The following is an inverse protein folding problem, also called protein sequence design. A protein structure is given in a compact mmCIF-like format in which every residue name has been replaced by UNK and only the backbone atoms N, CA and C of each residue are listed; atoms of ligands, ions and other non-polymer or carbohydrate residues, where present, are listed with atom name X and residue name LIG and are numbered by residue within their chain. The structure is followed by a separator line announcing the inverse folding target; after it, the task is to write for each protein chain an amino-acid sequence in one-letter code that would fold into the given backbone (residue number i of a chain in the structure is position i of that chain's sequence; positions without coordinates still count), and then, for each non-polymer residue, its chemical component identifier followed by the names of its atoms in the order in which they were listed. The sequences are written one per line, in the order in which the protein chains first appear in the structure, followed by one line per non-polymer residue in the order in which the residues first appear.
data_IF_504119695738
#
_entry.id   IF_504119695738
#
_cell.length_a   1.000
_cell.length_b   1.000
_cell.length_c   1.000
_cell.angle_alpha   90.00
_cell.angle_beta   90.00
_cell.angle_gamma   90.00
#
_symmetry.space_group_name_H-M   'P 1'
#
loop_
_entity.id
_entity.type
_entity.pdbx_description
1 polymer ?
#
# COMPACT_ATOMS: atom_id res chain seq x y z
N UNK A 1 13.58 -22.28 16.20
CA UNK A 1 13.90 -21.01 16.18
C UNK A 1 15.03 -20.39 15.46
N UNK A 2 15.38 -19.90 15.16
CA UNK A 2 16.71 -19.95 13.68
C UNK A 2 17.54 -19.00 15.31
N UNK A 3 18.48 -19.29 15.50
CA UNK A 3 18.59 -19.04 16.41
C UNK A 3 19.72 -17.41 16.81
N UNK A 4 19.54 -17.08 15.63
CA UNK A 4 20.56 -15.68 15.49
C UNK A 4 20.12 -14.21 15.16
N UNK A 5 18.48 -14.52 15.79
CA UNK A 5 18.04 -13.04 15.84
C UNK A 5 17.25 -13.46 17.39
N UNK A 6 18.00 -12.87 18.78
CA UNK A 6 17.11 -12.43 19.62
C UNK A 6 16.95 -11.10 19.56
N UNK A 7 15.76 -10.59 19.63
CA UNK A 7 15.61 -9.09 19.59
C UNK A 7 14.79 -8.76 21.02
N UNK A 8 15.13 -7.49 21.61
CA UNK A 8 14.50 -6.78 22.90
C UNK A 8 13.87 -5.22 22.47
N UNK A 9 12.75 -4.78 22.95
CA UNK A 9 12.46 -3.52 22.95
C UNK A 9 13.47 -2.58 23.46
N UNK A 10 13.92 -1.38 22.85
CA UNK A 10 14.39 -0.47 22.99
C UNK A 10 13.85 0.54 23.94
N UNK A 11 14.17 2.06 24.11
CA UNK A 11 13.64 2.69 24.87
C UNK A 11 12.10 3.36 24.27
N UNK A 12 12.46 3.29 22.86
CA UNK A 12 11.35 3.78 22.37
C UNK A 12 10.10 2.98 21.49
N UNK A 13 10.10 1.29 21.96
CA UNK A 13 9.28 0.47 21.73
C UNK A 13 9.56 -0.23 21.02
N UNK A 14 10.86 0.19 19.86
CA UNK A 14 10.90 -0.90 18.57
C UNK A 14 11.75 -1.88 19.01
N UNK A 15 11.60 -2.58 18.54
CA UNK A 15 12.29 -4.54 18.24
C UNK A 15 13.61 -4.47 17.79
N UNK A 16 15.06 -4.01 18.54
CA UNK A 16 16.04 -4.08 17.84
C UNK A 16 16.63 -5.61 18.36
N UNK A 17 17.66 -5.78 17.11
CA UNK A 17 18.84 -7.10 16.99
C UNK A 17 19.38 -6.92 18.60
N UNK A 18 19.58 -7.73 19.09
CA UNK A 18 20.75 -8.44 20.29
C UNK A 18 21.90 -9.30 19.53
N UNK A 19 22.97 -8.18 19.84
CA UNK A 19 24.30 -9.05 19.01
C UNK A 19 25.53 -8.60 19.96
N UNK A 20 26.73 -9.18 19.50
CA UNK A 20 27.87 -9.15 20.44
C UNK A 20 27.67 -9.99 21.85
N UNK A 21 28.14 -8.94 22.97
CA UNK A 21 28.18 -9.14 24.42
C UNK A 21 26.64 -9.75 25.00
N UNK A 22 25.86 -8.57 24.42
CA UNK A 22 24.70 -8.87 24.91
C UNK A 22 23.86 -10.61 24.51
N UNK A 23 24.07 -10.56 23.08
CA UNK A 23 23.60 -12.11 22.34
C UNK A 23 24.39 -13.26 23.62
N UNK A 24 25.45 -13.15 24.07
CA UNK A 24 26.59 -14.22 24.86
C UNK A 24 26.04 -14.55 25.87
N UNK A 25 25.47 -13.02 26.68
CA UNK A 25 24.81 -13.44 27.70
C UNK A 25 23.41 -14.11 27.98
N UNK A 26 22.64 -13.63 26.60
CA UNK A 26 21.78 -14.17 26.42
C UNK A 26 21.93 -15.87 26.09
N UNK A 27 23.03 -16.56 25.36
CA UNK A 27 23.06 -17.45 25.12
C UNK A 27 23.79 -18.49 26.23
N UNK A 28 24.62 -17.70 26.91
CA UNK A 28 24.67 -17.91 28.56
C UNK A 28 23.52 -18.01 29.69
N UNK A 29 22.41 -17.83 29.42
CA UNK A 29 21.66 -17.94 30.32
C UNK A 29 20.77 -18.69 30.06
N UNK A 30 20.31 -19.10 28.52
CA UNK A 30 19.87 -20.40 28.08
C UNK A 30 20.63 -21.96 28.34
N UNK A 31 21.68 -21.76 28.10
CA UNK A 31 22.76 -22.97 28.62
C UNK A 31 22.63 -23.02 30.56
N UNK A 32 22.44 -22.14 30.78
CA UNK A 32 22.10 -22.25 32.55
C UNK A 32 20.93 -22.64 32.79
N UNK A 33 19.89 -22.86 31.98
CA UNK A 33 18.27 -23.52 32.64
C UNK A 33 18.32 -24.50 32.18
N UNK A 34 17.80 -25.51 33.20
CA UNK A 34 17.89 -26.99 33.11
C UNK A 34 16.67 -27.55 32.35
N UNK A 35 15.69 -26.14 31.93
CA UNK A 35 14.81 -26.20 30.72
C UNK A 35 14.86 -26.20 29.87
N UNK A 36 15.69 -25.45 29.56
CA UNK A 36 16.29 -24.91 27.94
C UNK A 36 17.10 -25.36 27.16
N UNK A 37 17.25 -25.38 26.12
CA UNK A 37 18.00 -26.22 25.30
C UNK A 37 18.21 -25.50 24.00
N UNK A 38 19.73 -25.43 23.55
CA UNK A 38 19.94 -24.28 22.03
C UNK A 38 19.95 -25.85 21.23
N UNK A 39 18.58 -25.83 20.33
CA UNK A 39 18.74 -26.95 19.13
C UNK A 39 19.69 -26.35 18.52
N UNK A 40 20.58 -27.25 18.04
CA UNK A 40 21.77 -27.00 17.05
C UNK A 40 21.15 -27.29 15.53
N UNK A 41 21.39 -26.27 14.58
CA UNK A 41 21.08 -26.43 13.27
C UNK A 41 21.74 -27.63 12.24
N UNK A 42 20.38 -28.27 12.06
CA UNK A 42 20.69 -29.17 11.06
C UNK A 42 21.69 -28.89 9.80
N UNK A 43 22.68 -29.32 9.30
CA UNK A 43 23.54 -28.47 8.75
C UNK A 43 23.51 -28.76 7.28
N UNK A 44 22.53 -30.23 6.84
CA UNK A 44 21.89 -30.03 5.42
C UNK A 44 21.18 -29.22 5.17
N UNK A 45 20.04 -28.68 6.54
CA UNK A 45 19.13 -27.93 5.89
C UNK A 45 19.32 -26.55 5.75
N UNK A 46 20.49 -26.25 6.69
CA UNK A 46 21.13 -25.14 6.90
C UNK A 46 21.74 -24.36 5.32
N UNK A 47 22.77 -25.49 4.99
CA UNK A 47 23.35 -26.19 3.24
C UNK A 47 22.16 -25.37 2.30
N UNK A 48 21.21 -26.26 2.11
CA UNK A 48 19.93 -26.22 1.25
C UNK A 48 19.10 -24.94 0.85
N UNK A 49 18.72 -24.46 2.81
CA UNK A 49 18.20 -22.54 3.10
C UNK A 49 19.42 -21.97 2.35
N UNK A 50 20.57 -21.41 2.69
CA UNK A 50 21.44 -20.89 2.18
C UNK A 50 21.96 -20.88 0.34
N UNK A 51 21.26 -22.37 -0.12
CA UNK A 51 21.77 -22.42 -1.35
C UNK A 51 20.14 -21.15 -2.07
N UNK A 52 18.97 -21.75 -1.86
CA UNK A 52 18.38 -20.89 -1.92
C UNK A 52 17.81 -19.33 -1.73
N UNK A 53 18.54 -19.13 -0.68
CA UNK A 53 18.85 -17.22 0.06
C UNK A 53 19.66 -16.96 -1.33
N UNK A 54 20.86 -17.47 -1.89
CA UNK A 54 21.74 -17.10 -3.03
C UNK A 54 20.75 -16.51 -3.89
N UNK A 55 20.08 -17.45 -4.63
CA UNK A 55 18.97 -17.45 -5.34
C UNK A 55 17.98 -16.39 -5.60
N UNK A 56 17.73 -16.36 -4.12
CA UNK A 56 16.54 -15.52 -4.23
C UNK A 56 16.97 -14.07 -3.89
N UNK A 57 18.63 -13.84 -3.39
CA UNK A 57 19.00 -12.49 -3.57
C UNK A 57 19.51 -11.94 -4.72
N UNK A 58 19.59 -12.57 -5.99
CA UNK A 58 19.83 -12.68 -7.03
C UNK A 58 19.08 -11.99 -7.82
N UNK A 59 18.19 -13.00 -8.06
CA UNK A 59 16.93 -12.70 -8.40
C UNK A 59 16.20 -11.09 -7.91
N UNK A 60 16.46 -10.73 -6.34
CA UNK A 60 15.73 -9.83 -6.05
C UNK A 60 16.55 -8.64 -6.29
N UNK A 61 17.99 -8.78 -6.69
CA UNK A 61 18.41 -7.61 -7.54
C UNK A 61 18.91 -7.06 -8.72
N UNK A 62 18.07 -7.65 -9.47
CA UNK A 62 17.98 -7.52 -10.51
C UNK A 62 16.89 -6.06 -10.99
N UNK A 63 17.50 -5.14 -11.78
CA UNK A 63 17.27 -3.98 -11.87
C UNK A 63 15.50 -3.93 -13.01
N UNK A 64 14.86 -3.29 -12.70
CA UNK A 64 13.21 -3.52 -13.18
C UNK A 64 13.61 -1.89 -14.03
N UNK A 65 13.77 -1.03 -13.41
CA UNK A 65 14.35 0.60 -14.32
C UNK A 65 14.54 1.24 -12.88
N UNK A 66 13.82 2.57 -13.29
CA UNK A 66 14.51 3.75 -12.44
C UNK A 66 13.74 4.90 -11.95
N UNK A 67 14.05 5.15 -10.68
CA UNK A 67 12.97 5.61 -9.88
C UNK A 67 13.61 7.45 -10.08
N UNK A 68 12.99 8.33 -10.88
CA UNK A 68 13.14 10.05 -10.85
C UNK A 68 13.43 10.84 -9.64
N UNK A 69 12.74 10.63 -8.77
CA UNK A 69 12.45 11.31 -7.27
C UNK A 69 11.96 10.19 -6.39
N UNK A 70 12.46 11.00 -4.82
CA UNK A 70 12.01 10.29 -3.94
C UNK A 70 10.30 10.05 -4.09
N UNK A 71 9.69 9.11 -3.84
CA UNK A 71 8.21 8.25 -3.65
C UNK A 71 7.95 8.06 -2.43
N UNK A 72 7.27 9.94 -1.71
CA UNK A 72 6.57 9.31 -0.56
C UNK A 72 5.87 8.37 -0.01
N UNK A 73 6.12 7.53 0.96
CA UNK A 73 4.81 6.86 1.50
C UNK A 73 4.24 7.53 2.63
N UNK A 74 2.72 7.84 2.35
CA UNK A 74 1.87 8.02 4.06
C UNK A 74 0.58 7.78 3.65
N UNK A 75 0.39 7.58 4.87
CA UNK A 75 -1.21 6.73 4.83
C UNK A 75 -2.49 7.72 4.42
N UNK A 76 -2.40 8.93 5.51
CA UNK A 76 -3.53 10.10 5.43
C UNK A 76 -2.25 10.71 4.70
N UNK A 77 -2.93 11.95 4.25
CA UNK A 77 -2.12 12.85 3.46
C UNK A 77 -1.67 13.76 5.25
N UNK A 78 -0.33 14.42 4.97
CA UNK A 78 0.31 14.77 6.09
C UNK A 78 0.97 14.00 7.16
N UNK A 79 0.63 12.48 7.46
CA UNK A 79 1.11 11.48 8.21
C UNK A 79 3.16 11.60 8.09
N UNK A 80 3.28 11.52 9.48
CA UNK A 80 4.60 11.47 9.42
C UNK A 80 5.47 9.86 9.44
N UNK A 81 4.66 9.06 8.66
CA UNK A 81 5.15 8.00 8.49
C UNK A 81 6.22 7.72 7.29
N UNK A 82 6.19 8.31 6.33
CA UNK A 82 7.39 8.52 5.25
C UNK A 82 9.14 8.98 6.15
N UNK A 83 10.35 8.35 5.70
CA UNK A 83 10.98 7.82 6.23
C UNK A 83 12.21 9.09 5.18
N UNK A 84 11.55 9.54 3.91
CA UNK A 84 12.43 9.92 3.45
C UNK A 84 12.10 11.32 2.94
N UNK A 85 10.64 11.83 2.90
CA UNK A 85 9.81 12.99 3.01
C UNK A 85 9.47 13.71 4.06
N UNK A 86 9.28 14.98 4.32
CA UNK A 86 8.24 15.78 5.48
C UNK A 86 6.90 15.33 5.26
N UNK A 87 6.61 15.47 6.45
CA UNK A 87 5.01 15.81 6.16
C UNK A 87 4.49 16.86 5.29
N UNK A 88 4.96 18.09 5.49
CA UNK A 88 4.61 18.86 4.58
C UNK A 88 4.46 18.62 3.25
N UNK A 89 5.32 17.84 2.64
CA UNK A 89 5.67 17.78 1.18
C UNK A 89 3.97 16.46 1.30
N UNK A 90 3.57 16.07 1.46
CA UNK A 90 2.69 15.20 2.04
C UNK A 90 1.19 15.50 1.77
N UNK A 91 1.22 16.79 3.01
CA UNK A 91 -0.23 17.62 3.12
C UNK A 91 -0.86 17.17 2.47
N UNK A 92 -0.95 17.77 1.28
CA UNK A 92 -1.93 18.53 0.64
C UNK A 92 -2.80 17.35 -0.79
N UNK A 93 -1.89 15.95 -0.62
CA UNK A 93 -2.29 15.00 -1.68
C UNK A 93 -1.92 13.83 -1.54
N UNK A 94 -1.33 13.42 -0.21
CA UNK A 94 -1.10 12.07 0.44
C UNK A 94 0.39 11.26 -0.42
N UNK A 95 -0.02 10.31 -0.87
CA UNK A 95 1.67 9.15 -0.67
C UNK A 95 1.51 9.75 -2.15
N UNK A 96 2.70 9.55 -2.88
CA UNK A 96 3.26 9.67 -4.40
C UNK A 96 3.14 8.33 -4.82
N UNK A 97 3.90 7.24 -4.01
CA UNK A 97 3.89 6.05 -4.63
C UNK A 97 2.78 5.06 -4.68
N UNK A 98 1.83 5.24 -3.20
CA UNK A 98 0.28 5.07 -3.67
C UNK A 98 -0.26 5.17 -4.88
N UNK A 99 -0.01 6.40 -5.15
CA UNK A 99 -0.53 7.20 -6.12
C UNK A 99 -0.34 6.17 -7.57
N UNK A 100 1.33 6.31 -7.54
CA UNK A 100 2.26 5.21 -8.91
C UNK A 100 1.36 4.07 -8.85
N UNK A 101 1.45 2.96 -7.64
CA UNK A 101 0.73 1.99 -7.45
C UNK A 101 -0.75 1.86 -8.17
N UNK A 102 -1.96 3.05 -7.96
CA UNK A 102 -2.94 2.85 -8.25
C UNK A 102 -2.98 3.10 -10.05
N UNK A 103 -1.93 4.26 -10.00
CA UNK A 103 -1.98 4.08 -11.77
C UNK A 103 -1.34 3.12 -12.59
N UNK A 104 -0.21 2.24 -11.93
CA UNK A 104 0.00 0.72 -12.24
C UNK A 104 -1.02 -0.44 -12.54
N UNK A 105 -1.71 -0.22 -11.86
CA UNK A 105 -2.93 -1.13 -11.57
C UNK A 105 -3.74 -0.92 -12.32
N UNK A 106 -4.34 0.22 -12.55
CA UNK A 106 -5.54 0.99 -13.87
C UNK A 106 -4.64 0.57 -14.91
N UNK A 107 -3.21 0.71 -15.19
CA UNK A 107 -2.58 0.51 -16.82
C UNK A 107 -2.72 -0.96 -16.97
N UNK A 108 -2.17 -1.53 -16.14
CA UNK A 108 -2.28 -3.40 -15.94
C UNK A 108 -3.45 -3.51 -16.30
N UNK A 109 -4.53 -3.73 -15.58
CA UNK A 109 -6.20 -4.46 -16.03
C UNK A 109 -6.50 -3.21 -16.84
N UNK A 110 -6.45 -3.31 -18.07
CA UNK A 110 -6.83 -2.76 -19.18
C UNK A 110 -7.97 -2.88 -19.37
N UNK A 111 -8.84 -3.29 -18.84
CA UNK A 111 -10.47 -2.98 -19.13
C UNK A 111 -10.97 -2.17 -18.00
N UNK A 112 -10.22 -1.68 -17.03
CA UNK A 112 -10.96 -1.16 -15.98
C UNK A 112 -10.23 0.65 -15.96
N UNK A 113 -11.51 1.38 -15.70
CA UNK A 113 -11.65 2.99 -16.08
C UNK A 113 -10.60 3.30 -14.69
N UNK A 114 -11.20 2.96 -13.80
CA UNK A 114 -10.76 3.85 -12.44
C UNK A 114 -10.16 2.46 -11.72
N UNK A 115 -8.42 2.86 -10.96
CA UNK A 115 -8.18 2.07 -10.17
C UNK A 115 -8.34 2.13 -8.27
N UNK A 116 -9.08 1.47 -7.47
CA UNK A 116 -8.64 2.10 -6.24
C UNK A 116 -7.83 1.25 -5.10
N UNK A 117 -6.72 1.68 -4.64
CA UNK A 117 -5.79 1.06 -3.48
C UNK A 117 -5.68 1.78 -2.17
N UNK A 118 -6.44 0.81 -1.49
CA UNK A 118 -5.94 1.07 0.06
C UNK A 118 -4.19 1.65 0.37
N UNK A 119 -4.43 2.52 1.08
CA UNK A 119 -2.56 3.48 1.84
C UNK A 119 -2.09 1.92 2.25
N UNK A 120 -2.92 0.87 3.20
CA UNK A 120 -2.09 -0.32 3.59
C UNK A 120 -2.04 -1.01 2.80
N UNK A 121 -2.11 -1.34 1.79
CA UNK A 121 -1.32 -2.24 0.79
C UNK A 121 0.19 -1.72 -0.10
N UNK A 122 0.16 -0.99 0.18
CA UNK A 122 1.84 -0.12 -0.14
C UNK A 122 2.57 0.23 1.01
N UNK A 123 3.62 -0.30 1.32
CA UNK A 123 4.62 -0.77 2.53
C UNK A 123 5.44 -0.01 2.47
N UNK A 124 6.37 0.29 1.88
CA UNK A 124 7.45 1.55 1.91
C UNK A 124 7.63 2.52 0.91
N UNK A 125 8.33 3.56 0.88
CA UNK A 125 8.96 4.79 0.31
C UNK A 125 9.77 4.08 -0.86
N UNK A 126 9.82 4.81 -1.86
CA UNK A 126 10.96 4.35 -2.68
C UNK A 126 11.59 5.82 -2.97
N UNK A 127 13.25 5.50 -2.77
CA UNK A 127 14.22 6.47 -3.10
C UNK A 127 14.23 6.60 -4.57
N UNK A 128 14.97 7.68 -4.61
CA UNK A 128 15.13 8.41 -6.02
C UNK A 128 16.74 7.05 -6.26
N UNK A 129 16.46 6.66 -7.79
CA UNK A 129 17.96 5.71 -8.31
C UNK A 129 17.01 4.32 -9.17
N UNK A 130 17.95 3.20 -8.78
CA UNK A 130 17.81 1.66 -9.12
C UNK A 130 16.33 1.29 -8.47
N UNK A 131 15.61 0.84 -9.30
CA UNK A 131 14.33 0.14 -8.51
C UNK A 131 14.38 -1.45 -8.98
N UNK A 132 14.73 -1.86 -7.87
CA UNK A 132 14.79 -3.50 -8.41
C UNK A 132 13.66 -4.35 -7.82
N UNK A 133 13.38 -6.01 -8.28
CA UNK A 133 12.54 -6.74 -8.10
C UNK A 133 12.30 -6.67 -6.15
N UNK A 134 13.77 -6.55 -5.63
CA UNK A 134 13.12 -6.55 -4.11
C UNK A 134 12.54 -5.41 -3.82
N UNK A 135 12.77 -4.26 -4.52
CA UNK A 135 11.98 -2.96 -3.99
C UNK A 135 10.49 -3.20 -4.40
N UNK A 136 10.32 -3.76 -5.35
CA UNK A 136 8.80 -4.02 -5.75
C UNK A 136 8.14 -5.38 -4.56
N UNK A 137 8.65 -6.03 -4.15
CA UNK A 137 7.82 -6.60 -3.17
C UNK A 137 8.50 -6.96 -2.19
N UNK A 138 9.42 -5.66 -1.32
CA UNK A 138 9.13 -4.92 -0.25
C UNK A 138 7.87 -3.67 -0.32
N UNK A 139 7.58 -3.37 -1.48
CA UNK A 139 6.53 -2.70 -1.52
C UNK A 139 5.19 -3.13 -1.39
N UNK A 140 5.13 -4.06 -2.03
CA UNK A 140 4.15 -4.41 -2.51
C UNK A 140 3.94 -6.38 -1.77
N UNK A 141 3.89 -6.43 -0.80
CA UNK A 141 4.54 -8.04 0.35
C UNK A 141 3.69 -8.68 0.19
N UNK A 142 2.19 -8.68 -0.55
CA UNK A 142 0.97 -9.59 -0.13
C UNK A 142 0.89 -9.99 -1.32
N UNK A 143 0.82 -11.50 -1.18
CA UNK A 143 -0.16 -12.60 -2.54
C UNK A 143 -1.45 -12.02 -2.74
N UNK A 144 -2.14 -11.06 -2.93
CA UNK A 144 -3.19 -10.39 -3.52
C UNK A 144 -2.88 -10.42 -5.40
N UNK A 145 -4.02 -10.73 -5.78
CA UNK A 145 -4.35 -10.55 -7.32
C UNK A 145 -5.30 -9.26 -6.96
N UNK A 146 -4.95 -8.52 -8.49
CA UNK A 146 -5.88 -7.56 -8.97
C UNK A 146 -7.34 -8.17 -9.77
N UNK A 147 -8.57 -7.79 -8.81
CA UNK A 147 -9.47 -7.86 -9.41
C UNK A 147 -10.73 -6.36 -10.20
N UNK A 148 -11.84 -7.15 -10.67
CA UNK A 148 -12.18 -5.94 -11.42
C UNK A 148 -14.05 -6.05 -11.16
N UNK A 149 -14.39 -4.82 -10.92
CA UNK A 149 -16.07 -4.81 -10.63
C UNK A 149 -16.46 -3.69 -11.07
N UNK A 150 -17.69 -3.91 -11.32
CA UNK A 150 -18.63 -3.11 -12.32
C UNK A 150 -19.23 -2.25 -11.00
N UNK A 151 -19.38 -1.27 -11.26
CA UNK A 151 -19.97 -0.30 -9.99
C UNK A 151 -20.90 1.02 -10.16
N UNK A 152 -21.83 1.58 -10.14
CA UNK A 152 -22.21 2.48 -10.15
C UNK A 152 -21.02 3.73 -9.44
N UNK A 153 -21.84 5.32 -9.77
CA UNK A 153 -20.89 5.98 -9.49
C UNK A 153 -21.45 6.72 -7.87
N UNK A 154 -22.36 5.89 -7.44
CA UNK A 154 -23.03 6.18 -6.44
C UNK A 154 -21.97 5.20 -5.56
N UNK A 155 -22.22 3.73 -5.66
CA UNK A 155 -21.57 2.93 -4.90
C UNK A 155 -19.99 3.05 -4.52
N UNK A 156 -19.44 3.62 -5.47
CA UNK A 156 -18.15 4.47 -5.62
C UNK A 156 -17.76 5.22 -4.63
N UNK A 157 -18.75 6.20 -4.67
CA UNK A 157 -18.90 7.10 -3.53
C UNK A 157 -18.97 6.66 -2.09
N UNK A 158 -19.51 5.79 -1.93
CA UNK A 158 -20.22 4.96 -0.65
C UNK A 158 -19.09 4.47 -0.24
N UNK A 159 -18.42 3.36 -1.09
CA UNK A 159 -17.74 2.66 -0.40
C UNK A 159 -15.79 3.12 -0.06
N UNK A 160 -16.34 4.66 -0.72
CA UNK A 160 -14.68 5.40 -0.58
C UNK A 160 -15.19 6.32 0.56
N UNK A 161 -16.36 7.10 1.26
CA UNK A 161 -16.93 7.31 2.39
C UNK A 161 -16.56 5.97 3.30
N UNK A 162 -17.05 4.61 3.62
CA UNK A 162 -16.80 4.07 4.08
C UNK A 162 -15.38 3.70 4.33
N UNK A 163 -14.33 3.42 3.72
CA UNK A 163 -13.13 3.35 3.70
C UNK A 163 -12.47 4.81 4.63
N UNK A 164 -13.02 5.84 3.77
CA UNK A 164 -11.80 7.15 4.80
C UNK A 164 -12.87 7.21 6.42
N UNK A 165 -14.15 6.60 6.52
CA UNK A 165 -14.70 6.65 7.63
C UNK A 165 -13.73 5.64 8.53
N UNK A 166 -13.30 4.44 8.30
CA UNK A 166 -12.94 3.82 9.22
C UNK A 166 -11.64 3.90 9.21
N UNK A 167 -10.73 4.95 8.18
CA UNK A 167 -9.32 5.52 8.20
C UNK A 167 -9.48 6.39 9.32
N UNK A 168 -10.53 7.50 10.06
CA UNK A 168 -10.32 7.92 10.54
C UNK A 168 -10.91 8.16 12.44
N UNK A 169 -11.69 6.11 12.38
CA UNK A 169 -12.44 5.88 13.44
C UNK A 169 -11.24 6.18 14.77
N UNK A 170 -10.85 6.00 15.94
CA UNK A 170 -9.97 5.82 16.90
C UNK A 170 -9.89 4.14 16.77
N UNK A 171 -10.29 3.25 16.50
CA UNK A 171 -10.36 1.51 16.51
C UNK A 171 -10.46 1.14 14.83
N UNK A 172 -10.33 2.24 13.73
CA UNK A 172 -9.93 1.92 12.71
C UNK A 172 -8.21 1.78 12.48
N UNK A 173 -8.19 1.63 11.07
CA UNK A 173 -6.94 1.60 10.51
C UNK A 173 -6.65 2.86 9.47
N UNK A 174 -5.48 3.65 9.92
CA UNK A 174 -5.23 4.61 8.92
C UNK A 174 -4.55 4.05 7.52
N UNK A 175 -4.10 3.39 7.49
CA UNK A 175 -4.21 2.10 6.03
C UNK A 175 -5.52 1.64 5.19
N UNK A 176 -6.41 2.19 5.81
CA UNK A 176 -7.88 2.16 4.85
C UNK A 176 -7.63 3.47 3.93
N UNK A 177 -7.14 4.45 4.62
CA UNK A 177 -7.25 5.48 3.42
C UNK A 177 -7.01 5.73 1.90
N UNK A 178 -7.89 5.68 1.01
CA UNK A 178 -8.18 5.30 -0.22
C UNK A 178 -6.96 6.03 -1.39
N UNK A 179 -6.94 5.91 -2.43
CA UNK A 179 -5.95 6.65 -3.13
C UNK A 179 -6.56 5.89 -4.44
N UNK A 180 -6.63 6.86 -5.69
CA UNK A 180 -7.37 6.12 -7.01
C UNK A 180 -6.36 6.66 -8.38
N UNK A 181 -7.03 5.90 -9.58
CA UNK A 181 -6.29 6.73 -10.22
C UNK A 181 -7.33 6.52 -11.39
N UNK A 182 -7.64 7.26 -12.19
CA UNK A 182 -8.76 7.93 -13.29
C UNK A 182 -10.09 8.45 -12.25
N UNK A 183 -9.77 8.62 -10.67
CA UNK A 183 -11.04 9.42 -9.86
C UNK A 183 -10.34 10.28 -9.01
N UNK A 184 -10.55 11.68 -8.46
CA UNK A 184 -10.00 12.19 -7.75
C UNK A 184 -11.38 13.26 -6.66
N UNK A 185 -10.82 13.64 -5.58
CA UNK A 185 -11.77 14.42 -5.23
C UNK A 185 -11.00 15.27 -4.08
N UNK A 186 -12.54 16.27 -3.16
CA UNK A 186 -11.68 16.78 -2.19
C UNK A 186 -12.29 16.16 -0.55
N UNK A 187 -11.92 15.93 0.35
CA UNK A 187 -11.58 15.41 1.85
C UNK A 187 -12.35 16.65 2.94
N UNK A 188 -13.47 16.53 3.50
CA UNK A 188 -13.21 17.44 4.51
C UNK A 188 -13.41 16.69 5.75
N UNK A 189 -12.80 16.53 6.69
CA UNK A 189 -12.60 15.33 7.80
C UNK A 189 -13.51 15.75 8.92
N UNK A 190 -14.03 17.56 8.78
CA UNK A 190 -14.81 18.12 9.97
C UNK A 190 -16.50 17.55 9.49
N UNK A 191 -16.86 17.27 8.61
CA UNK A 191 -18.22 16.69 8.22
C UNK A 191 -18.31 15.35 8.17
N UNK A 192 -19.41 15.37 8.83
CA UNK A 192 -20.21 13.26 9.30
C UNK A 192 -19.66 12.53 8.33
N UNK A 193 -19.37 10.87 9.24
CA UNK A 193 -19.43 10.12 7.95
C UNK A 193 -20.01 9.85 7.05
N UNK A 194 -19.94 9.58 5.65
CA UNK A 194 -20.83 9.21 4.57
C UNK A 194 -20.97 10.32 3.81
N UNK A 195 -20.39 11.75 4.02
CA UNK A 195 -20.50 13.19 3.61
C UNK A 195 -19.10 14.12 3.53
N UNK A 196 -18.22 12.90 3.58
CA UNK A 196 -16.35 14.06 3.46
C UNK A 196 -16.02 14.44 2.56
N UNK A 197 -16.36 13.42 1.59
CA UNK A 197 -16.25 13.34 0.15
C UNK A 197 -16.64 14.37 -0.97
N UNK A 198 -16.16 15.43 -1.46
CA UNK A 198 -16.67 15.90 -2.41
C UNK A 198 -16.25 16.49 -3.65
N UNK A 199 -16.68 16.97 -4.84
CA UNK A 199 -16.27 17.62 -6.41
C UNK A 199 -15.59 16.17 -6.69
N UNK A 200 -16.19 14.79 -6.27
CA UNK A 200 -15.69 13.93 -7.10
C UNK A 200 -15.61 13.71 -8.87
N UNK A 201 -14.75 13.76 -9.05
CA UNK A 201 -14.53 13.99 -10.46
C UNK A 201 -13.56 12.72 -11.66
N UNK A 202 -14.27 11.93 -11.92
CA UNK A 202 -13.61 10.70 -13.50
C UNK A 202 -12.74 11.79 -14.36
N UNK A 203 -11.83 10.68 -14.80
CA UNK A 203 -11.31 10.76 -16.09
C UNK A 203 -10.88 9.33 -16.52
N UNK A 204 -11.71 9.23 -17.75
CA UNK A 204 -11.40 8.06 -18.25
C UNK A 204 -9.85 7.74 -19.18
N UNK A 205 -10.31 6.84 -19.60
CA UNK A 205 -8.61 6.31 -20.35
C UNK A 205 -8.20 7.05 -21.62
N UNK A 206 -9.01 7.59 -22.40
CA UNK A 206 -9.28 8.61 -23.60
C UNK A 206 -9.46 9.94 -23.70
N UNK A 207 -9.84 10.44 -22.16
CA UNK A 207 -10.45 11.30 -21.80
C UNK A 207 -9.49 12.88 -21.98
N UNK A 208 -9.68 13.57 -22.23
CA UNK A 208 -8.32 14.71 -22.12
C UNK A 208 -8.55 15.24 -20.77
N UNK A 209 -9.68 15.98 -20.19
CA UNK A 209 -10.20 16.54 -19.28
C UNK A 209 -10.94 15.47 -18.10
N UNK A 210 -11.29 16.52 -16.92
CA UNK A 210 -11.76 15.58 -16.08
C UNK A 210 -13.22 16.02 -16.09
N UNK A 211 -14.32 15.26 -15.28
CA UNK A 211 -15.37 15.68 -15.81
C UNK A 211 -16.63 14.61 -14.40
N UNK A 212 -16.88 15.71 -13.77
CA UNK A 212 -18.45 15.37 -12.57
C UNK A 212 -18.43 13.71 -12.41
N UNK A 213 -18.27 13.08 -12.14
CA UNK A 213 -18.57 11.70 -11.69
C UNK A 213 -20.03 11.19 -11.43
N UNK A 214 -20.48 10.63 -12.82
CA UNK A 214 -21.92 10.59 -13.00
C UNK A 214 -22.37 9.55 -11.59
N UNK A 215 -23.06 9.93 -11.18
CA UNK A 215 -23.96 8.89 -9.76
C UNK A 215 -24.44 7.73 -10.62
N UNK A 216 -25.09 7.89 -11.66
CA UNK A 216 -26.23 6.76 -12.36
C UNK A 216 -25.29 5.99 -13.34
N UNK A 217 -24.07 6.37 -13.82
CA UNK A 217 -23.20 5.31 -14.83
C UNK A 217 -22.33 4.35 -13.91
N UNK A 218 -22.35 3.50 -14.85
CA UNK A 218 -21.84 2.33 -14.15
C UNK A 218 -20.25 2.54 -15.05
N UNK A 219 -18.73 2.11 -13.57
CA UNK A 219 -17.76 2.14 -13.96
C UNK A 219 -17.12 0.94 -14.03
N UNK A 220 -15.82 0.49 -14.99
CA UNK A 220 -15.27 -1.05 -14.33
C UNK A 220 -13.63 -0.10 -13.57
N UNK A 221 -14.05 -0.41 -12.45
CA UNK A 221 -13.12 -0.39 -11.49
C UNK A 221 -11.88 -1.81 -11.06
N UNK A 222 -10.83 -1.55 -10.92
CA UNK A 222 -9.61 -1.97 -10.42
C UNK A 222 -9.21 -2.28 -8.42
N UNK A 223 -9.16 -3.03 -8.01
CA UNK A 223 -8.64 -2.91 -6.91
C UNK A 223 -8.11 -4.47 -6.44
N UNK A 224 -7.44 -4.54 -5.12
CA UNK A 224 -7.00 -5.68 -5.20
C UNK A 224 -7.90 -6.80 -4.16
N UNK A 225 -7.35 -7.88 -4.19
CA UNK A 225 -8.65 -9.10 -3.82
C UNK A 225 -8.98 -8.57 -2.63
N UNK A 226 -8.28 -8.34 -1.54
CA UNK A 226 -8.26 -7.57 -0.10
C UNK A 226 -8.87 -7.07 0.47
N UNK A 227 -8.88 -5.47 0.09
CA UNK A 227 -10.05 -4.60 -0.19
C UNK A 227 -11.45 -4.98 -0.66
N UNK A 228 -11.63 -5.78 -1.85
CA UNK A 228 -12.56 -6.67 -2.64
C UNK A 228 -12.97 -7.73 -1.70
N UNK A 229 -12.53 -7.85 -0.48
CA UNK A 229 -13.65 -8.61 -0.04
C UNK A 229 -14.12 -7.75 1.34
N UNK A 230 -14.36 -7.05 1.52
CA UNK A 230 -14.66 -5.82 2.71
C UNK A 230 -13.73 -5.81 3.37
N UNK A 231 -12.33 -5.77 3.57
CA UNK A 231 -11.33 -5.36 4.49
C UNK A 231 -11.26 -4.02 4.30
N UNK A 232 -10.38 -3.38 5.74
CA UNK A 232 -9.96 -2.14 5.53
C UNK A 232 -11.33 -1.23 5.53
N UNK A 233 -12.78 -1.39 6.06
CA UNK A 233 -13.96 -0.91 5.90
C UNK A 233 -14.59 -0.81 4.74
N UNK A 234 -13.83 -1.45 3.39
CA UNK A 234 -14.77 -1.32 1.91
C UNK A 234 -15.59 -2.37 2.17
N UNK A 235 -16.76 -1.66 2.73
CA UNK A 235 -17.92 -3.30 3.11
C UNK A 235 -18.90 -3.15 1.53
N UNK A 236 -18.81 -1.92 1.13
CA UNK A 236 -19.53 -2.20 -0.63
C UNK A 236 -19.12 -2.88 -1.69
N UNK A 237 -17.75 -2.62 -1.27
CA UNK A 237 -17.07 -4.10 -2.37
C UNK A 237 -17.09 -5.49 -2.28
N UNK A 238 -17.49 -6.05 -0.91
CA UNK A 238 -18.25 -7.61 -0.81
C UNK A 238 -19.46 -7.51 -0.94
N UNK A 239 -20.16 -6.34 -1.19
CA UNK A 239 -21.74 -6.57 -1.54
C UNK A 239 -21.75 -6.74 -3.16
N UNK A 240 -20.77 -5.66 -3.32
CA UNK A 240 -20.80 -6.06 -5.12
C UNK A 240 -19.94 -7.34 -5.65
N UNK A 241 -19.36 -7.73 -4.76
CA UNK A 241 -18.75 -9.73 -5.33
C UNK A 241 -19.87 -10.50 -4.88
N UNK A 242 -20.34 -9.70 -3.73
CA UNK A 242 -21.33 -10.91 -3.57
C UNK A 242 -23.00 -11.05 -4.82
N UNK A 243 -22.89 -9.69 -5.06
CA UNK A 243 -23.68 -9.75 -6.59
C UNK A 243 -23.57 -10.04 -7.81
N UNK A 244 -22.53 -10.32 -7.81
CA UNK A 244 -21.78 -11.72 -9.21
C UNK A 244 -20.81 -10.28 -10.06
N UNK A 245 -20.97 -9.40 -9.57
CA UNK A 245 -20.23 -8.15 -10.36
C UNK A 245 -18.83 -7.88 -9.88
N UNK A 246 -17.82 -9.37 -10.20
CA UNK A 246 -16.56 -9.23 -10.00
C UNK A 246 -15.75 -10.09 -10.80
N UNK A 247 -14.73 -9.90 -10.86
CA UNK A 247 -13.76 -11.04 -11.51
C UNK A 247 -12.38 -11.06 -11.22
N UNK A 248 -11.84 -11.85 -10.70
CA UNK A 248 -10.67 -12.20 -10.32
C UNK A 248 -10.09 -11.81 -11.72
N UNK A 249 -8.76 -11.23 -12.18
CA UNK A 249 -7.89 -11.01 -13.14
C UNK A 249 -7.01 -12.23 -13.17
N UNK A 250 -6.57 -12.70 -12.11
CA UNK A 250 -4.91 -13.75 -11.85
C UNK A 250 -3.81 -12.88 -11.44
N UNK A 251 -4.01 -11.39 -11.97
CA UNK A 251 -2.88 -10.89 -12.50
C UNK A 251 -2.19 -10.09 -11.19
N UNK A 252 -0.88 -11.13 -10.45
CA UNK A 252 -0.25 -10.77 -9.46
C UNK A 252 -0.37 -9.37 -8.94
N UNK A 253 -0.35 -9.19 -7.85
CA UNK A 253 -0.20 -7.21 -7.31
C UNK A 253 0.95 -6.68 -7.39
N UNK A 254 1.94 -7.66 -7.07
CA UNK A 254 3.70 -7.10 -7.11
C UNK A 254 4.01 -7.14 -8.45
N UNK A 255 3.53 -8.35 -9.11
CA UNK A 255 4.31 -8.21 -10.64
C UNK A 255 3.77 -7.65 -11.53
N UNK A 256 2.47 -6.83 -11.35
CA UNK A 256 1.82 -5.83 -12.28
C UNK A 256 2.28 -4.97 -11.92
N UNK A 257 2.93 -4.34 -10.64
CA UNK A 257 3.68 -3.43 -10.66
C UNK A 257 5.52 -3.06 -10.99
N UNK A 258 6.20 -4.62 -11.04
CA UNK A 258 7.08 -4.67 -11.88
C UNK A 258 6.83 -4.71 -13.63
N UNK A 259 5.46 -4.93 -14.02
CA UNK A 259 5.79 -4.92 -15.36
C UNK A 259 5.41 -3.80 -15.48
N UNK A 260 4.56 -2.68 -14.76
CA UNK A 260 4.52 -1.69 -15.36
C UNK A 260 5.86 -0.61 -15.36
N UNK A 261 6.93 -1.35 -14.69
CA UNK A 261 8.11 -0.07 -14.67
C UNK A 261 8.71 -0.50 -15.11
N UNK A 262 8.95 -2.03 -16.13
CA UNK A 262 9.70 -2.45 -16.83
C UNK A 262 9.11 -1.94 -18.06
N UNK A 263 7.61 -1.80 -18.61
CA UNK A 263 6.78 -1.32 -19.98
C UNK A 263 7.68 0.67 -19.79
N UNK A 264 7.71 1.24 -19.01
CA UNK A 264 8.12 2.81 -19.08
C UNK A 264 9.42 2.96 -18.51
N UNK A 265 10.53 2.15 -18.55
CA UNK A 265 11.52 2.10 -18.17
C UNK A 265 12.17 2.75 -16.53
N UNK A 266 10.95 4.03 -16.47
CA UNK A 266 11.12 4.34 -14.94
C UNK A 266 9.58 5.10 -14.54
N UNK A 267 9.96 5.34 -13.61
CA UNK A 267 8.82 5.84 -12.58
C UNK A 267 9.05 7.19 -11.65
N UNK A 268 8.26 7.99 -11.48
CA UNK A 268 8.24 9.33 -10.65
C UNK A 268 6.94 10.08 -10.03
N UNK A 269 6.69 11.03 -9.87
CA UNK A 269 5.87 11.79 -9.43
C UNK A 269 5.05 12.05 -10.29
N UNK A 270 3.55 11.37 -10.03
CA UNK A 270 2.37 12.15 -10.99
C UNK A 270 2.06 13.46 -11.20
N UNK A 271 1.72 14.57 -12.03
CA UNK A 271 1.44 15.55 -12.29
C UNK A 271 0.20 15.53 -10.84
N UNK A 272 -0.02 16.85 -10.48
CA UNK A 272 -0.64 17.72 -9.27
C UNK A 272 -2.01 16.96 -9.37
N UNK A 273 -2.72 17.33 -10.93
CA UNK A 273 -3.69 16.67 -11.38
C UNK A 273 -4.51 15.75 -11.49
N UNK A 274 -3.52 14.70 -11.43
CA UNK A 274 -3.55 13.12 -11.05
C UNK A 274 -3.55 12.44 -9.98
N UNK A 275 -3.61 13.31 -8.84
CA UNK A 275 -3.53 12.27 -7.11
C UNK A 275 -5.12 12.93 -7.12
N UNK A 276 -5.59 11.89 -6.35
CA UNK A 276 -6.78 11.15 -6.27
C UNK A 276 -7.38 12.16 -4.60
N UNK A 277 -5.97 12.78 -3.75
CA UNK A 277 -6.78 13.79 -3.13
C UNK A 277 -6.34 14.95 -3.52
N UNK A 278 -7.34 16.17 -4.02
CA UNK A 278 -7.23 17.53 -4.60
C UNK A 278 -7.19 18.39 -3.56
N UNK A 279 -7.81 18.32 -2.24
CA UNK A 279 -7.14 18.64 -0.88
C UNK A 279 -7.87 18.24 0.26
N UNK A 280 -7.36 18.72 1.39
CA UNK A 280 -7.68 17.61 2.47
C UNK A 280 -8.05 19.01 3.81
N UNK A 281 -9.40 19.26 3.98
CA UNK A 281 -9.38 19.86 5.22
C UNK A 281 -9.28 18.84 6.93
N UNK A 282 -8.88 18.69 7.54
CA UNK A 282 -8.48 18.39 8.65
C UNK A 282 -9.03 19.25 9.52
N UNK A 283 -9.85 18.77 10.48
CA UNK A 283 -9.68 19.53 11.82
C UNK A 283 -8.95 19.88 12.79
N UNK A 284 -7.93 20.70 12.70
CA UNK A 284 -6.69 20.75 14.00
C UNK A 284 -7.45 20.82 15.27
N UNK A 285 -7.06 19.45 16.05
CA UNK A 285 -7.11 19.52 17.27
C UNK A 285 -6.17 20.22 17.57
N UNK A 286 -6.38 21.86 18.48
CA UNK A 286 -5.59 22.76 19.14
C UNK A 286 -5.64 21.81 20.46
N UNK A 287 -4.87 21.43 20.80
CA UNK A 287 -4.81 20.24 22.19
C UNK A 287 -4.71 22.15 23.08
N UNK A 288 -5.96 21.36 23.72
CA UNK A 288 -6.81 22.50 25.14
C UNK A 288 -5.75 21.94 26.18
#
# INVERSE_FOLDING_TARGET
MLADSFKRKNSDGDRVEIEGVERDAVYSQINADPKLSIVQEDASAAALLESFNIKVEEMLSIKVGEVKENLCLVRIPGDSRSKICSPEQTASKGSDISMVVAHAFREMAKASDIAIQNGGGVRTDIAKGDFTMGDAYKLLPFANTLVEMDMTGAEIKVVLEEALDYALQPDGSDGAYPYAAGLRWHVDTSKPAGSRLSNMEFKGRNDSSWSALDSSSTYRIVTNNYIASGRDGYLSFKTVKNDGRYTDTYLDYAQSFVDYVLERGSIGKLPDSEYSTQSIKSVSYTHL
#
